data_IF_964637603273
#
_entry.id   IF_964637603273
#
_cell.length_a   1.000
_cell.length_b   1.000
_cell.length_c   1.000
_cell.angle_alpha   90.00
_cell.angle_beta   90.00
_cell.angle_gamma   90.00
#
_symmetry.space_group_name_H-M   'P 1'
#
loop_
_entity.id
_entity.type
_entity.pdbx_description
1 polymer ?
#
# COMPACT_ATOMS: atom_id res chain seq x y z
N UNK A 1 17.89 23.58 40.21
CA UNK A 1 17.66 25.11 38.91
C UNK A 1 18.28 24.54 37.53
N UNK A 2 17.32 23.73 37.55
CA UNK A 2 17.71 22.59 35.98
C UNK A 2 17.94 23.76 34.75
N UNK A 3 18.29 23.94 33.80
CA UNK A 3 18.36 24.84 32.68
C UNK A 3 17.90 24.35 31.32
N UNK A 4 16.35 24.69 31.20
CA UNK A 4 16.04 24.32 30.01
C UNK A 4 16.70 24.26 28.97
N UNK A 5 16.98 23.77 27.62
CA UNK A 5 17.73 24.15 26.87
C UNK A 5 17.01 25.03 25.52
N UNK A 6 17.56 26.11 25.22
CA UNK A 6 16.53 27.50 24.74
C UNK A 6 16.49 26.77 22.84
N UNK A 7 15.16 26.27 22.59
CA UNK A 7 15.24 26.68 21.19
C UNK A 7 15.41 27.65 20.38
N UNK A 8 16.50 27.17 19.23
CA UNK A 8 16.62 28.59 18.21
C UNK A 8 15.85 29.14 17.41
N UNK A 9 15.06 29.98 17.88
CA UNK A 9 14.25 30.66 17.01
C UNK A 9 14.78 30.84 15.55
N UNK A 10 13.71 30.82 14.49
CA UNK A 10 14.01 31.24 13.47
C UNK A 10 14.69 30.12 12.24
N UNK A 11 13.65 29.20 11.83
CA UNK A 11 13.44 28.48 10.47
C UNK A 11 12.49 27.90 10.07
N UNK A 12 11.78 27.58 8.99
CA UNK A 12 10.13 26.87 8.75
C UNK A 12 10.76 25.35 9.30
N UNK A 13 10.61 24.84 10.08
CA UNK A 13 10.74 23.32 10.18
C UNK A 13 9.69 22.65 9.77
N UNK A 14 9.65 22.31 8.51
CA UNK A 14 8.30 21.61 8.09
C UNK A 14 8.56 20.58 8.68
N UNK A 15 6.95 20.84 9.57
CA UNK A 15 6.34 19.66 10.57
C UNK A 15 6.12 18.13 10.03
N UNK A 16 6.93 17.52 10.29
CA UNK A 16 6.76 15.97 10.00
C UNK A 16 5.38 15.51 9.78
N UNK A 17 4.83 14.46 8.41
CA UNK A 17 3.43 14.26 8.62
C UNK A 17 3.29 13.12 10.07
N UNK A 18 2.16 13.22 10.43
CA UNK A 18 1.31 12.46 11.94
C UNK A 18 0.82 11.05 11.46
N UNK A 19 1.96 9.89 11.02
CA UNK A 19 1.83 9.18 10.49
C UNK A 19 0.89 8.33 11.39
N UNK A 20 -0.18 7.78 10.64
CA UNK A 20 -0.63 6.38 11.32
C UNK A 20 -1.33 5.16 10.85
N UNK A 21 -1.35 4.34 11.52
CA UNK A 21 -1.69 2.84 10.86
C UNK A 21 -3.16 3.21 10.79
N UNK A 22 -3.51 2.87 9.51
CA UNK A 22 -5.02 2.58 9.13
C UNK A 22 -5.77 1.09 8.95
N UNK A 23 -4.77 0.84 7.95
CA UNK A 23 -5.72 -0.11 7.31
C UNK A 23 -4.36 -1.54 7.32
N UNK A 24 -4.66 -3.03 7.34
CA UNK A 24 -3.71 -4.16 6.80
C UNK A 24 -4.49 -4.95 5.92
N UNK A 25 -3.69 -5.55 5.00
CA UNK A 25 -4.90 -6.65 3.80
C UNK A 25 -3.52 -8.04 4.40
N UNK A 26 -4.12 -9.02 3.87
CA UNK A 26 -3.78 -10.50 4.12
C UNK A 26 -3.63 -11.26 5.10
N UNK A 27 -3.42 -12.39 5.35
CA UNK A 27 -3.79 -13.43 6.51
C UNK A 27 -3.26 -13.19 7.42
N UNK A 28 -3.76 -13.23 8.78
CA UNK A 28 -2.91 -12.76 10.22
C UNK A 28 -2.50 -14.15 10.82
N UNK A 29 -2.95 -15.14 10.25
CA UNK A 29 -2.18 -16.47 10.98
C UNK A 29 -0.38 -16.82 10.89
N UNK A 30 0.31 -16.27 12.18
CA UNK A 30 1.56 -16.10 12.86
C UNK A 30 2.21 -17.76 12.27
N UNK A 31 1.53 -19.13 11.88
CA UNK A 31 1.83 -19.85 12.20
C UNK A 31 1.67 -20.47 10.69
N UNK A 32 1.02 -19.82 9.71
CA UNK A 32 1.30 -19.82 8.11
C UNK A 32 2.70 -19.52 7.36
N UNK A 33 3.24 -20.21 6.41
CA UNK A 33 4.02 -19.97 5.89
C UNK A 33 3.64 -19.07 4.83
N UNK A 34 4.68 -18.04 4.29
CA UNK A 34 3.89 -17.08 4.00
C UNK A 34 4.47 -17.61 2.28
N UNK A 35 4.00 -17.52 1.20
CA UNK A 35 4.27 -18.33 0.01
C UNK A 35 4.94 -17.07 -0.93
N UNK A 36 5.94 -17.60 -1.38
CA UNK A 36 6.75 -17.08 -2.19
C UNK A 36 5.71 -15.92 -3.34
N UNK A 37 4.65 -17.02 -3.70
CA UNK A 37 3.56 -16.23 -4.87
C UNK A 37 2.92 -14.95 -4.19
N UNK A 38 2.76 -15.54 -2.66
CA UNK A 38 1.79 -14.26 -1.99
C UNK A 38 2.71 -12.85 -1.76
N UNK A 39 4.05 -12.70 -2.01
CA UNK A 39 4.79 -11.75 -1.67
C UNK A 39 4.15 -10.41 -2.64
N UNK A 40 4.14 -9.60 -2.20
CA UNK A 40 3.48 -7.84 -3.00
C UNK A 40 4.77 -8.24 -3.38
N UNK A 41 4.95 -7.44 -4.78
CA UNK A 41 5.80 -7.13 -5.70
C UNK A 41 6.06 -5.58 -6.14
N UNK A 42 4.87 -5.41 -6.65
CA UNK A 42 4.34 -3.88 -6.42
C UNK A 42 3.08 -3.24 -6.06
N UNK A 43 2.86 -2.01 -5.89
CA UNK A 43 2.05 -1.09 -5.53
C UNK A 43 1.72 -0.02 -6.05
N UNK A 44 0.72 0.69 -6.64
CA UNK A 44 0.69 1.68 -7.50
C UNK A 44 -1.05 2.08 -6.90
N UNK A 45 -1.13 3.48 -6.90
CA UNK A 45 -2.48 4.12 -6.63
C UNK A 45 -2.83 4.64 -8.32
N UNK A 46 -3.88 4.68 -8.96
CA UNK A 46 -4.27 5.48 -9.86
C UNK A 46 -4.48 6.85 -9.83
N UNK A 47 -4.12 8.03 -10.18
CA UNK A 47 -4.12 9.98 -10.25
C UNK A 47 -4.57 10.03 -8.87
N UNK A 48 -6.07 9.29 -9.32
CA UNK A 48 -7.00 10.46 -8.35
C UNK A 48 -6.67 9.80 -6.77
N UNK A 49 -5.95 8.27 -6.59
CA UNK A 49 -6.58 7.47 -5.26
C UNK A 49 -7.40 6.90 -5.06
N UNK A 50 -8.05 7.19 -6.08
CA UNK A 50 -9.92 6.31 -6.02
C UNK A 50 -9.35 4.29 -6.23
N UNK A 51 -8.21 4.16 -6.90
CA UNK A 51 -8.18 2.93 -6.77
C UNK A 51 -6.46 2.59 -6.38
N UNK A 52 -6.30 1.21 -5.66
CA UNK A 52 -5.13 1.00 -5.13
C UNK A 52 -4.62 -0.41 -5.57
N UNK A 53 -3.86 -0.87 -7.23
CA UNK A 53 -3.67 -1.92 -7.75
C UNK A 53 -1.92 -2.38 -6.77
N UNK A 54 -2.01 -3.73 -5.78
CA UNK A 54 -0.84 -4.53 -5.66
C UNK A 54 -1.07 -5.50 -6.98
N UNK A 55 0.06 -6.05 -7.20
CA UNK A 55 0.67 -7.06 -7.94
C UNK A 55 2.01 -7.99 -6.82
N UNK A 56 1.49 -9.43 -7.28
CA UNK A 56 2.61 -9.84 -6.18
C UNK A 56 3.50 -10.66 -7.25
N UNK A 57 4.38 -11.79 -6.79
CA UNK A 57 5.45 -12.43 -7.44
C UNK A 57 4.69 -13.75 -8.21
N UNK A 58 3.14 -14.15 -7.49
CA UNK A 58 2.69 -15.28 -8.74
C UNK A 58 1.99 -14.45 -9.80
N UNK A 59 2.44 -13.36 -10.36
CA UNK A 59 1.38 -12.62 -11.07
C UNK A 59 0.22 -12.39 -10.80
N UNK A 60 -0.27 -12.89 -10.43
CA UNK A 60 -1.81 -12.01 -9.39
C UNK A 60 -1.26 -10.54 -9.48
N UNK A 61 -3.25 -9.73 -9.75
CA UNK A 61 -3.12 -8.39 -9.90
C UNK A 61 -4.43 -8.26 -8.90
N UNK A 62 -4.72 -7.52 -7.40
CA UNK A 62 -5.53 -6.98 -6.71
C UNK A 62 -5.68 -5.88 -6.77
N UNK A 63 -6.95 -5.40 -7.11
CA UNK A 63 -7.76 -4.06 -6.94
C UNK A 63 -8.33 -3.55 -5.97
N UNK A 64 -8.17 -2.66 -5.11
CA UNK A 64 -8.79 -2.29 -3.95
C UNK A 64 -9.59 -1.21 -4.36
N UNK A 65 -10.43 -0.53 -4.24
CA UNK A 65 -11.19 1.13 -4.29
C UNK A 65 -11.38 1.41 -2.96
N UNK A 66 -11.54 2.49 -2.91
CA UNK A 66 -11.45 3.72 -1.87
C UNK A 66 -12.89 3.77 -1.30
N UNK A 67 -12.97 3.31 -0.33
CA UNK A 67 -14.16 3.56 0.76
C UNK A 67 -14.81 4.93 0.43
N UNK A 68 -16.03 5.05 -0.02
CA UNK A 68 -16.90 6.31 0.23
C UNK A 68 -17.49 6.76 1.56
N UNK A 69 -16.79 7.57 2.36
CA UNK A 69 -17.24 7.79 4.07
C UNK A 69 -17.94 8.89 4.23
N UNK A 70 -19.77 8.27 4.70
CA UNK A 70 -20.28 9.13 5.09
C UNK A 70 -19.88 10.74 5.44
N UNK A 71 -18.90 10.39 6.33
CA UNK A 71 -17.72 11.29 7.58
C UNK A 71 -16.57 11.71 6.87
N UNK A 72 -16.06 12.61 6.23
CA UNK A 72 -14.96 12.17 5.35
C UNK A 72 -13.80 12.30 6.35
N UNK A 73 -13.88 12.93 7.60
CA UNK A 73 -12.78 12.88 8.84
C UNK A 73 -13.16 12.08 9.73
N UNK A 74 -12.05 11.29 10.61
CA UNK A 74 -12.28 11.12 11.70
C UNK A 74 -11.98 11.85 12.97
N UNK A 75 -12.70 12.12 13.93
CA UNK A 75 -12.75 12.97 15.17
C UNK A 75 -12.45 12.27 16.02
N UNK A 76 -11.08 12.71 16.54
CA UNK A 76 -10.72 12.26 17.92
C UNK A 76 -10.51 13.61 18.82
N UNK A 77 -11.45 13.24 20.89
CA UNK A 77 -11.39 13.81 21.36
C UNK A 77 -10.67 15.16 21.42
N UNK A 78 -9.51 15.12 21.40
CA UNK A 78 -8.88 16.67 21.08
C UNK A 78 -7.37 16.33 19.93
N UNK A 79 -8.05 15.91 18.65
CA UNK A 79 -6.32 16.01 17.75
C UNK A 79 -7.20 16.83 16.53
N UNK A 80 -6.42 16.54 15.64
CA UNK A 80 -6.57 17.13 13.76
C UNK A 80 -7.49 16.18 13.40
N UNK A 81 -8.37 16.71 12.36
CA UNK A 81 -8.72 15.75 11.78
C UNK A 81 -8.17 15.49 10.46
N UNK A 82 -8.14 14.21 10.42
CA UNK A 82 -7.62 13.02 9.77
C UNK A 82 -8.75 12.26 8.26
N UNK A 83 -8.05 12.64 7.45
CA UNK A 83 -9.38 12.10 6.00
C UNK A 83 -9.34 10.58 6.46
N UNK A 84 -10.86 10.18 6.27
CA UNK A 84 -10.86 9.06 6.31
C UNK A 84 -10.93 8.23 4.88
N UNK A 85 -9.42 7.22 4.95
CA UNK A 85 -9.05 6.74 4.06
C UNK A 85 -9.07 4.90 3.89
N UNK A 86 -9.98 4.61 3.37
CA UNK A 86 -9.68 3.08 3.70
C UNK A 86 -9.95 2.18 2.42
N UNK A 87 -9.39 1.44 1.87
CA UNK A 87 -9.82 0.71 0.64
C UNK A 87 -10.12 -0.80 0.95
N UNK A 88 -11.78 -1.35 0.05
CA UNK A 88 -11.95 -2.33 -0.24
C UNK A 88 -11.79 -3.39 -1.24
N UNK A 89 -11.47 -4.45 -0.97
CA UNK A 89 -11.45 -5.50 -2.44
C UNK A 89 -12.35 -5.14 -3.48
N UNK A 90 -11.55 -5.01 -4.41
CA UNK A 90 -12.71 -4.34 -5.59
C UNK A 90 -12.59 -5.89 -6.82
N UNK A 91 -11.46 -5.74 -7.12
CA UNK A 91 -11.56 -7.24 -8.28
C UNK A 91 -9.96 -7.79 -7.91
N UNK A 92 -9.83 -9.11 -8.80
CA UNK A 92 -8.80 -9.70 -8.70
C UNK A 92 -8.56 -10.24 -10.07
N UNK A 93 -7.31 -10.62 -10.87
CA UNK A 93 -7.07 -11.29 -11.80
C UNK A 93 -5.85 -12.06 -11.83
N UNK A 94 -5.58 -12.70 -12.52
CA UNK A 94 -4.33 -13.44 -13.30
C UNK A 94 -3.84 -12.49 -14.30
N UNK A 95 -2.49 -12.08 -14.30
CA UNK A 95 -1.64 -10.98 -15.73
C UNK A 95 -0.85 -11.81 -16.05
N UNK A 96 0.03 -13.27 -15.39
CA UNK A 96 1.26 -13.95 -15.69
C UNK A 96 1.16 -15.43 -15.27
N UNK A 97 1.52 -15.63 -16.25
CA UNK A 97 1.59 -17.83 -15.64
C UNK A 97 3.08 -17.87 -15.92
N UNK A 98 3.69 -18.97 -15.13
CA UNK A 98 5.51 -19.43 -15.62
C UNK A 98 4.78 -19.91 -16.94
N UNK A 99 6.18 -19.62 -17.66
CA UNK A 99 6.91 -19.99 -19.16
C UNK A 99 7.75 -20.56 -19.54
N UNK A 100 7.66 -20.95 -20.40
CA UNK A 100 9.15 -21.64 -20.68
C UNK A 100 9.53 -21.44 -21.88
N UNK A 101 10.79 -20.65 -22.31
CA UNK A 101 11.37 -20.77 -23.62
C UNK A 101 11.94 -21.94 -24.36
N UNK A 102 11.59 -22.47 -24.73
CA UNK A 102 12.32 -23.92 -25.65
C UNK A 102 12.95 -23.63 -26.49
N UNK A 103 13.42 -22.29 -27.23
CA UNK A 103 14.62 -22.03 -27.84
C UNK A 103 15.85 -21.88 -26.87
N UNK A 104 15.37 -20.87 -25.66
CA UNK A 104 16.59 -20.13 -24.80
C UNK A 104 16.88 -21.19 -23.62
N UNK A 105 15.97 -22.20 -23.47
CA UNK A 105 15.72 -23.01 -22.44
C UNK A 105 15.45 -22.51 -20.86
N UNK A 106 14.96 -21.33 -20.90
CA UNK A 106 14.66 -20.34 -19.50
C UNK A 106 13.29 -20.36 -19.31
N UNK A 107 13.64 -20.48 -17.94
CA UNK A 107 11.81 -20.12 -17.38
C UNK A 107 11.69 -18.68 -17.61
N UNK A 108 10.16 -18.36 -17.45
CA UNK A 108 9.99 -16.89 -17.77
C UNK A 108 8.80 -16.40 -16.32
N UNK A 109 9.38 -16.07 -15.52
CA UNK A 109 8.78 -15.68 -14.09
C UNK A 109 7.23 -14.75 -14.25
N UNK A 110 6.10 -15.08 -14.27
CA UNK A 110 4.74 -14.50 -13.77
C UNK A 110 4.89 -12.95 -12.86
N UNK A 111 5.91 -12.82 -12.11
CA UNK A 111 6.30 -12.11 -11.58
C UNK A 111 5.39 -10.65 -12.06
N UNK A 112 4.67 -10.04 -11.63
CA UNK A 112 4.13 -8.37 -11.32
C UNK A 112 5.49 -7.05 -11.10
N UNK A 113 6.05 -7.07 -12.69
CA UNK A 113 7.56 -5.92 -12.57
C UNK A 113 6.68 -4.36 -12.64
N UNK A 114 5.58 -4.32 -13.22
CA UNK A 114 5.01 -2.55 -13.32
C UNK A 114 3.48 -2.76 -13.52
N UNK A 115 2.92 -1.88 -12.48
CA UNK A 115 1.45 -1.68 -12.93
C UNK A 115 1.56 -0.10 -13.27
N UNK A 116 0.28 0.53 -14.41
CA UNK A 116 0.47 1.84 -14.67
C UNK A 116 -1.10 2.26 -15.05
N UNK A 117 -1.33 3.27 -14.40
CA UNK A 117 -2.66 4.25 -14.46
C UNK A 117 -2.02 4.77 -15.69
N UNK A 118 -3.11 5.25 -16.65
CA UNK A 118 -2.91 6.16 -17.67
C UNK A 118 -3.83 7.55 -16.75
#
# INVERSE_FOLDING_TARGET
>A
MDRSPLSPSGQGAHELPDWKFCQVFGDNNPTELIQDDDVISQIRFNQDGKYLAAGDMGGRIVVFERIQHSKPYRRRKNKVLYPNVEYSFFFEFQSHEPEFDNLRSIEIDEKVRSVASH
#
